data_IF_781284646804
#
_entry.id   IF_781284646804
#
_cell.length_a   1.000
_cell.length_b   1.000
_cell.length_c   1.000
_cell.angle_alpha   90.00
_cell.angle_beta   90.00
_cell.angle_gamma   90.00
#
_symmetry.space_group_name_H-M   'P 1'
#
loop_
_entity.id
_entity.type
_entity.pdbx_description
1 polymer ?
#
# COMPACT_ATOMS: atom_id res chain seq x y z
N UNK A 1 -0.37 -21.54 -6.54
CA UNK A 1 -0.97 -20.88 -5.11
C UNK A 1 -0.78 -19.39 -4.93
N UNK A 2 -0.35 -18.51 -5.74
CA UNK A 2 -0.89 -16.85 -6.08
C UNK A 2 -1.85 -17.26 -7.20
N UNK A 3 -1.75 -17.68 -8.35
CA UNK A 3 -2.74 -17.63 -9.64
C UNK A 3 -4.17 -17.37 -8.54
N UNK A 4 -4.50 -17.94 -7.45
CA UNK A 4 -5.85 -17.86 -7.11
C UNK A 4 -6.38 -16.43 -6.87
N UNK A 5 -5.08 -15.32 -6.43
CA UNK A 5 -5.56 -13.77 -6.61
C UNK A 5 -5.58 -13.25 -8.08
N UNK A 6 -4.92 -13.58 -8.91
CA UNK A 6 -5.02 -13.14 -9.87
C UNK A 6 -5.64 -13.76 -10.91
N UNK A 7 -6.80 -14.13 -10.71
CA UNK A 7 -7.47 -15.09 -12.06
C UNK A 7 -7.31 -14.63 -13.60
N UNK A 8 -6.30 -13.62 -13.93
CA UNK A 8 -6.08 -13.14 -14.79
C UNK A 8 -4.69 -13.89 -15.76
N UNK A 9 -4.32 -13.36 -17.08
CA UNK A 9 -2.85 -13.55 -17.22
C UNK A 9 -1.72 -12.96 -16.81
N UNK A 10 -0.63 -13.21 -16.53
CA UNK A 10 0.44 -12.46 -16.24
C UNK A 10 0.80 -11.32 -18.12
N UNK A 11 1.16 -10.10 -18.11
CA UNK A 11 1.04 -8.85 -18.66
C UNK A 11 -0.10 -8.84 -19.74
N UNK A 12 -1.51 -9.02 -18.99
CA UNK A 12 -2.88 -8.93 -19.82
C UNK A 12 -3.21 -7.40 -19.98
N UNK A 13 -4.30 -7.10 -20.36
CA UNK A 13 -4.50 -5.96 -20.96
C UNK A 13 -4.97 -5.20 -19.76
N UNK A 14 -5.60 -5.75 -18.90
CA UNK A 14 -6.05 -5.56 -17.60
C UNK A 14 -5.05 -5.10 -16.12
N UNK A 15 -3.84 -5.42 -16.56
CA UNK A 15 -2.87 -5.11 -16.03
C UNK A 15 -2.49 -3.74 -15.13
N UNK A 16 -2.63 -3.42 -13.76
CA UNK A 16 -2.08 -2.16 -13.67
C UNK A 16 -3.21 -0.88 -13.45
N UNK A 17 -3.21 -0.48 -13.00
CA UNK A 17 -4.24 0.83 -12.52
C UNK A 17 -4.92 1.32 -13.80
N UNK A 18 -6.81 2.05 -13.78
CA UNK A 18 -7.53 1.90 -14.52
C UNK A 18 -7.40 3.67 -15.54
N UNK A 19 -6.64 4.11 -14.73
CA UNK A 19 -5.90 5.81 -14.97
C UNK A 19 -4.62 6.36 -14.42
N UNK A 20 -4.28 7.04 -14.10
CA UNK A 20 -2.91 7.66 -14.31
C UNK A 20 -3.47 8.77 -13.12
N UNK A 21 -4.85 9.04 -12.63
CA UNK A 21 -5.53 9.82 -11.46
C UNK A 21 -5.59 8.69 -10.14
N UNK A 22 -5.81 7.21 -10.74
CA UNK A 22 -6.23 5.71 -9.48
C UNK A 22 -4.76 5.58 -9.18
N UNK A 23 -3.48 5.73 -10.12
CA UNK A 23 -2.29 5.43 -9.41
C UNK A 23 -1.60 6.20 -8.96
N UNK A 24 -2.35 7.72 -8.91
CA UNK A 24 -2.11 8.73 -7.89
C UNK A 24 -2.32 8.46 -6.86
N UNK A 25 -3.70 8.26 -6.82
CA UNK A 25 -4.83 8.12 -5.56
C UNK A 25 -4.17 6.79 -4.81
N UNK A 26 -3.49 5.98 -5.35
CA UNK A 26 -2.84 4.78 -4.82
C UNK A 26 -1.38 5.12 -4.21
N UNK A 27 -0.57 5.77 -4.61
CA UNK A 27 0.88 6.22 -4.20
C UNK A 27 0.03 7.68 -3.34
N UNK A 28 -0.89 8.60 -3.15
CA UNK A 28 -1.03 9.46 -2.24
C UNK A 28 -1.42 8.33 -0.93
N UNK A 29 -2.48 7.62 -0.58
CA UNK A 29 -3.33 6.75 -0.12
C UNK A 29 -2.61 5.61 0.66
N UNK A 30 -1.83 5.06 -0.13
CA UNK A 30 -1.20 3.82 0.53
C UNK A 30 0.20 4.75 0.39
N UNK A 31 0.35 5.25 2.39
CA UNK A 31 1.51 5.43 2.55
C UNK A 31 2.73 4.42 2.85
N UNK A 32 3.15 3.96 1.76
CA UNK A 32 4.30 2.65 2.10
C UNK A 32 5.36 3.56 3.26
N UNK A 33 5.01 3.36 4.30
CA UNK A 33 6.25 3.08 5.31
C UNK A 33 7.43 2.17 4.48
N UNK A 34 8.54 2.79 4.54
CA UNK A 34 9.68 2.04 3.72
C UNK A 34 10.09 0.92 4.30
N UNK A 35 10.80 -0.01 3.94
CA UNK A 35 11.16 -1.37 4.45
C UNK A 35 11.61 -1.97 5.37
N UNK A 36 12.26 -0.43 6.00
CA UNK A 36 12.95 -0.61 7.26
C UNK A 36 11.97 -0.10 8.58
N UNK A 37 11.01 0.67 8.30
CA UNK A 37 9.91 1.02 8.93
C UNK A 37 8.83 0.03 9.32
N UNK A 38 8.48 -0.89 8.51
CA UNK A 38 7.71 -1.94 8.14
C UNK A 38 8.89 -3.07 9.54
N UNK A 39 9.90 -3.11 9.24
CA UNK A 39 10.73 -4.08 10.70
C UNK A 39 10.69 -3.30 11.81
N UNK A 40 9.84 -2.24 12.45
CA UNK A 40 10.17 -1.64 13.25
C UNK A 40 8.88 -2.38 14.60
N UNK A 41 9.21 -2.43 16.16
CA UNK A 41 8.65 -3.47 16.87
C UNK A 41 7.02 -2.52 16.59
N UNK A 42 5.79 -2.97 17.17
CA UNK A 42 4.40 -2.89 17.14
C UNK A 42 4.20 -1.35 17.85
N UNK A 43 4.93 -1.11 18.87
CA UNK A 43 4.94 0.05 19.33
C UNK A 43 5.67 1.41 18.60
N UNK A 44 6.71 1.11 18.41
CA UNK A 44 7.38 2.03 17.37
C UNK A 44 6.71 2.30 16.00
N UNK A 45 6.22 1.04 15.52
CA UNK A 45 5.80 0.93 13.91
C UNK A 45 4.46 2.29 14.01
N UNK A 46 3.37 2.11 15.32
CA UNK A 46 2.22 2.72 15.59
C UNK A 46 2.60 3.82 15.87
N UNK A 47 3.62 4.43 16.44
CA UNK A 47 4.16 5.97 16.53
C UNK A 47 4.83 6.48 15.54
N UNK A 48 5.62 5.68 14.25
CA UNK A 48 5.69 6.41 13.04
C UNK A 48 4.86 6.76 12.05
N UNK A 49 3.48 5.47 12.24
CA UNK A 49 2.78 5.77 11.31
C UNK A 49 1.24 7.05 11.81
N UNK A 50 1.28 7.51 12.87
CA UNK A 50 0.34 8.26 13.56
C UNK A 50 1.50 9.42 13.05
N UNK A 51 2.52 9.68 13.13
CA UNK A 51 2.97 11.10 13.04
C UNK A 51 2.40 11.76 11.46
N UNK A 52 2.20 10.84 10.48
CA UNK A 52 1.80 11.60 9.24
C UNK A 52 -0.12 11.05 9.52
N UNK A 53 -0.62 9.96 9.90
CA UNK A 53 -2.05 9.72 9.89
C UNK A 53 -2.52 9.86 11.73
N UNK A 54 -2.42 10.96 12.14
CA UNK A 54 -3.20 10.82 13.16
C UNK A 54 -4.87 10.46 13.54
N UNK A 55 -5.35 10.37 12.62
CA UNK A 55 -6.89 10.06 12.31
C UNK A 55 -7.24 8.86 12.03
N UNK A 56 -6.31 7.84 11.43
CA UNK A 56 -6.55 6.59 11.46
C UNK A 56 -6.49 6.02 12.69
N UNK A 57 -6.06 6.55 13.89
CA UNK A 57 -6.29 5.98 15.03
C UNK A 57 -6.38 6.50 16.29
N UNK A 58 -7.46 6.82 16.18
CA UNK A 58 -8.77 7.94 16.63
C UNK A 58 -9.80 6.73 16.84
#
# INVERSE_FOLDING_TARGET
>A
LLDALQPGSFNDENEGFASKEAESIYDEVFFFTDERTLQLPENELVAELKKDNPDWFE
#
